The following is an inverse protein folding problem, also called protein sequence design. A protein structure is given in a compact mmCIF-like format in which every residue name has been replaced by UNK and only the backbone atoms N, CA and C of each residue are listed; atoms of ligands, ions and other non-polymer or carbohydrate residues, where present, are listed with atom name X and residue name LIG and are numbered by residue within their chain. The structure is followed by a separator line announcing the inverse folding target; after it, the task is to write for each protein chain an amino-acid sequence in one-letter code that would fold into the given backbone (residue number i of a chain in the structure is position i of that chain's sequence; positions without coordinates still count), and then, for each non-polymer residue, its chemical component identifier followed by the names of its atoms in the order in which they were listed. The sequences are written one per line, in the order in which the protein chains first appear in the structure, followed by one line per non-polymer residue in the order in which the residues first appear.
data_IF_502813003383
#
_entry.id   IF_502813003383
#
_cell.length_a   1.000
_cell.length_b   1.000
_cell.length_c   1.000
_cell.angle_alpha   90.00
_cell.angle_beta   90.00
_cell.angle_gamma   90.00
#
_symmetry.space_group_name_H-M   'P 1'
#
loop_
_entity.id
_entity.type
_entity.pdbx_description
1 polymer ?
#
# COMPACT_ATOMS: atom_id res chain seq x y z
N UNK A 1 -20.61 -11.50 -9.30
CA UNK A 1 -19.48 -11.87 -8.35
C UNK A 1 -18.73 -10.43 -9.25
N UNK A 2 -17.93 -9.45 -9.07
CA UNK A 2 -17.06 -8.37 -9.17
C UNK A 2 -16.11 -9.46 -9.55
N UNK A 3 -15.29 -9.01 -11.24
CA UNK A 3 -14.20 -10.03 -11.21
C UNK A 3 -12.68 -9.17 -10.53
N UNK A 4 -11.91 -10.20 -10.32
CA UNK A 4 -11.01 -9.41 -9.64
C UNK A 4 -9.51 -9.69 -9.90
N UNK A 5 -8.36 -9.18 -9.77
CA UNK A 5 -7.54 -9.43 -10.86
C UNK A 5 -6.12 -8.98 -9.70
N UNK A 6 -5.35 -9.76 -9.32
CA UNK A 6 -4.23 -10.17 -8.43
C UNK A 6 -2.97 -9.69 -9.71
N UNK A 7 -2.03 -9.16 -8.83
CA UNK A 7 -1.05 -8.54 -9.64
C UNK A 7 -0.01 -7.66 -8.40
N UNK A 8 0.91 -7.68 -9.36
CA UNK A 8 2.13 -6.72 -8.71
C UNK A 8 1.75 -5.55 -8.32
N UNK A 9 2.06 -4.66 -7.29
CA UNK A 9 2.13 -3.24 -7.18
C UNK A 9 2.97 -2.48 -7.86
N UNK A 10 2.44 -1.22 -8.63
CA UNK A 10 3.28 -0.30 -9.70
C UNK A 10 2.98 1.04 -8.37
N UNK A 11 4.36 1.29 -8.98
CA UNK A 11 4.15 3.04 -7.97
C UNK A 11 3.01 3.84 -7.70
N UNK A 12 2.23 4.05 -8.58
CA UNK A 12 0.92 4.38 -8.48
C UNK A 12 -0.09 4.25 -7.90
N UNK A 13 0.63 3.02 -7.43
CA UNK A 13 -1.20 2.25 -6.52
C UNK A 13 -0.39 2.18 -5.01
N UNK A 14 0.98 3.05 -4.58
CA UNK A 14 1.19 3.73 -3.57
C UNK A 14 0.41 4.17 -2.56
N UNK A 15 -0.81 5.34 -3.66
CA UNK A 15 -1.56 6.11 -2.37
C UNK A 15 -3.26 4.91 -2.19
N UNK A 16 -3.66 4.27 -2.72
CA UNK A 16 -4.79 3.39 -2.18
C UNK A 16 -3.59 2.37 -1.39
N UNK A 17 -2.68 2.09 -2.07
CA UNK A 17 -2.12 0.78 -0.32
C UNK A 17 -2.04 1.68 0.82
N UNK A 18 -1.35 2.96 0.87
CA UNK A 18 -1.10 4.12 2.26
C UNK A 18 -2.70 4.10 2.89
N UNK A 19 -3.65 4.30 1.81
CA UNK A 19 -4.80 4.23 2.72
C UNK A 19 -5.35 3.10 3.57
N UNK A 20 -5.57 1.79 2.62
CA UNK A 20 -5.64 0.53 3.13
C UNK A 20 -5.13 -0.22 4.48
N UNK A 21 -3.54 0.76 4.32
CA UNK A 21 -2.56 0.70 5.36
C UNK A 21 -3.05 1.12 6.51
N UNK A 22 -3.81 2.63 6.70
CA UNK A 22 -4.50 3.69 7.65
C UNK A 22 -5.50 2.86 8.18
N UNK A 23 -6.65 2.04 7.07
CA UNK A 23 -7.69 1.51 7.49
C UNK A 23 -7.34 0.62 8.60
N UNK A 24 -6.45 -0.53 8.11
CA UNK A 24 -5.82 -1.71 8.80
C UNK A 24 -5.64 -0.76 10.19
N UNK A 25 -4.69 -0.03 10.32
CA UNK A 25 -4.52 1.05 11.75
C UNK A 25 -5.35 0.99 12.40
N UNK A 26 -6.42 1.77 12.06
CA UNK A 26 -7.87 1.92 12.53
C UNK A 26 -8.60 0.71 13.16
N UNK A 27 -8.60 0.06 12.55
CA UNK A 27 -9.33 -1.44 12.66
C UNK A 27 -8.75 -2.21 14.24
N UNK A 28 -6.88 -1.86 14.08
CA UNK A 28 -6.67 -2.47 14.79
C UNK A 28 -6.20 -1.64 16.18
N UNK A 29 -6.91 -0.46 16.62
CA UNK A 29 -6.77 0.37 17.50
C UNK A 29 -5.51 1.53 17.68
N UNK A 30 -5.24 1.30 16.55
CA UNK A 30 -2.97 1.61 16.56
C UNK A 30 -3.56 2.55 15.23
N UNK A 31 -4.09 3.63 15.04
CA UNK A 31 -3.91 4.61 13.96
C UNK A 31 -2.73 5.67 13.88
N UNK A 32 -2.22 5.75 15.12
CA UNK A 32 -0.68 6.20 15.37
C UNK A 32 0.48 5.81 15.18
N UNK A 33 0.25 4.33 14.72
CA UNK A 33 1.75 3.88 13.90
C UNK A 33 1.98 3.89 12.63
N UNK A 34 0.67 4.09 12.13
CA UNK A 34 1.37 4.55 10.85
C UNK A 34 1.73 6.20 10.60
N UNK A 35 3.34 5.86 11.18
CA UNK A 35 3.99 7.07 10.53
C UNK A 35 4.71 7.34 9.82
N UNK A 36 4.91 6.22 8.43
CA UNK A 36 5.41 6.68 7.17
C UNK A 36 4.22 7.73 6.21
N UNK A 37 5.42 8.11 5.54
CA UNK A 37 4.75 9.79 4.42
C UNK A 37 4.67 8.86 3.44
N UNK A 38 3.73 9.11 2.34
CA UNK A 38 3.72 8.83 0.64
C UNK A 38 4.93 8.53 0.52
N UNK A 39 5.69 9.96 0.33
CA UNK A 39 7.02 9.88 -0.33
C UNK A 39 8.60 8.86 0.38
N UNK A 40 8.40 8.27 1.29
CA UNK A 40 8.89 7.69 2.17
C UNK A 40 8.85 6.48 1.86
N UNK A 41 7.39 5.70 1.88
CA UNK A 41 7.09 4.66 1.15
C UNK A 41 7.02 4.26 -0.22
N UNK A 42 6.59 5.50 -1.40
CA UNK A 42 7.35 5.18 -2.26
C UNK A 42 8.88 4.38 -2.55
N UNK A 43 9.71 5.70 -1.65
CA UNK A 43 11.25 4.80 -2.23
C UNK A 43 11.22 4.07 -1.33
N UNK A 44 10.86 3.66 -0.44
CA UNK A 44 11.10 2.60 0.35
C UNK A 44 10.76 0.96 -0.65
N UNK A 45 9.74 1.11 -1.46
CA UNK A 45 9.16 0.26 -2.56
C UNK A 45 9.60 0.68 -3.63
N UNK A 46 9.85 1.46 -4.69
CA UNK A 46 9.91 1.58 -5.89
C UNK A 46 11.47 2.84 -6.11
N UNK A 47 12.16 2.85 -4.45
CA UNK A 47 13.57 4.11 -5.30
C UNK A 47 14.72 2.95 -5.56
N UNK A 48 15.70 3.35 -5.11
CA UNK A 48 17.20 3.04 -5.59
C UNK A 48 17.17 1.42 -5.16
N UNK A 49 17.11 1.19 -4.09
CA UNK A 49 17.29 -0.18 -3.16
C UNK A 49 15.65 0.14 -2.29
N UNK A 50 14.96 -1.25 -2.97
CA UNK A 50 13.40 -1.11 -2.42
C UNK A 50 14.26 -2.60 -1.45
N UNK A 51 12.89 -1.97 -0.38
CA UNK A 51 12.82 -2.69 0.91
C UNK A 51 11.70 -3.88 1.20
N UNK A 52 10.76 -3.30 0.12
CA UNK A 52 9.39 -4.39 0.57
C UNK A 52 8.66 -4.17 -1.38
N UNK A 53 8.01 -5.31 -1.57
CA UNK A 53 6.86 -5.27 -2.61
C UNK A 53 5.69 -5.63 -2.23
N UNK A 54 4.70 -5.75 -3.20
CA UNK A 54 3.22 -5.72 -2.61
C UNK A 54 2.63 -6.73 -3.94
N UNK A 55 1.34 -7.05 -3.88
CA UNK A 55 0.20 -7.73 -4.40
C UNK A 55 -0.85 -6.53 -4.05
N UNK A 56 -1.55 -6.18 -5.37
CA UNK A 56 -2.58 -5.41 -5.48
C UNK A 56 -3.72 -6.42 -5.45
N UNK A 57 -4.76 -6.49 -5.16
CA UNK A 57 -6.12 -6.68 -5.75
C UNK A 57 -6.86 -5.39 -6.62
N UNK A 58 -7.04 -5.67 -7.33
CA UNK A 58 -7.96 -4.71 -8.50
C UNK A 58 -9.11 -5.47 -8.95
N UNK A 59 -10.46 -4.66 -8.55
CA UNK A 59 -11.64 -4.68 -9.16
C UNK A 59 -11.90 -4.04 -10.61
N UNK A 60 -12.29 -4.68 -11.48
CA UNK A 60 -12.92 -4.11 -12.67
C UNK A 60 -14.07 -3.08 -12.84
#
# INVERSE_FOLDING_TARGET
MIKTTIREAIESDCIQMLELIKELAIFEKAPDEVTVSLEEFKDAGFGKNPVWGAFVAEVD
#
